data_IF_838937752253
#
_entry.id   IF_838937752253
#
_cell.length_a   1.000
_cell.length_b   1.000
_cell.length_c   1.000
_cell.angle_alpha   90.00
_cell.angle_beta   90.00
_cell.angle_gamma   90.00
#
_symmetry.space_group_name_H-M   'P 1'
#
loop_
_entity.id
_entity.type
_entity.pdbx_description
1 polymer ?
#
# COMPACT_ATOMS: atom_id res chain seq x y z
N UNK A 1 37.10 -32.54 -45.59
CA UNK A 1 36.04 -33.26 -46.67
C UNK A 1 35.25 -34.55 -46.05
N UNK A 2 34.24 -34.62 -45.56
CA UNK A 2 33.98 -35.76 -45.54
C UNK A 2 33.57 -35.75 -43.66
N UNK A 3 32.58 -36.48 -43.09
CA UNK A 3 31.53 -36.65 -43.65
C UNK A 3 30.34 -36.35 -42.14
N UNK A 4 29.26 -36.24 -42.62
CA UNK A 4 27.22 -35.62 -42.06
C UNK A 4 27.42 -37.29 -41.61
N UNK A 5 26.85 -37.09 -40.54
CA UNK A 5 25.71 -38.28 -40.37
C UNK A 5 24.71 -37.83 -39.15
N UNK A 6 24.05 -37.61 -39.36
CA UNK A 6 22.72 -37.55 -39.02
C UNK A 6 22.62 -38.62 -37.57
N UNK A 7 21.68 -38.25 -36.37
CA UNK A 7 20.77 -39.29 -35.59
C UNK A 7 20.31 -38.32 -34.62
N UNK A 8 18.87 -38.63 -34.93
CA UNK A 8 18.21 -39.25 -33.23
C UNK A 8 17.59 -37.47 -32.67
N UNK A 9 16.46 -37.39 -33.07
CA UNK A 9 15.01 -36.30 -32.12
C UNK A 9 14.93 -37.47 -31.08
N UNK A 10 15.29 -37.08 -29.94
CA UNK A 10 14.07 -37.38 -28.98
C UNK A 10 13.09 -36.40 -28.35
N UNK A 11 12.22 -36.06 -28.89
CA UNK A 11 10.33 -35.24 -28.20
C UNK A 11 10.37 -35.91 -26.86
N UNK A 12 10.24 -35.69 -26.16
CA UNK A 12 9.73 -36.18 -24.86
C UNK A 12 8.59 -34.99 -24.70
N UNK A 13 7.43 -35.68 -24.60
CA UNK A 13 5.96 -34.89 -24.69
C UNK A 13 6.23 -33.91 -22.94
N UNK A 14 5.73 -33.03 -23.33
CA UNK A 14 4.90 -32.30 -21.92
C UNK A 14 3.32 -32.23 -22.48
N UNK A 15 2.80 -32.35 -20.76
CA UNK A 15 1.34 -32.99 -21.21
C UNK A 15 0.62 -31.46 -20.85
N UNK A 16 -0.49 -31.60 -21.90
CA UNK A 16 -1.75 -30.41 -22.25
C UNK A 16 -2.48 -30.19 -21.18
N UNK A 17 -2.50 -29.34 -20.39
CA UNK A 17 -3.20 -28.50 -19.93
C UNK A 17 -3.74 -27.69 -19.89
N UNK A 18 -4.66 -28.03 -21.47
CA UNK A 18 -5.73 -27.09 -21.68
C UNK A 18 -7.18 -27.06 -20.59
N UNK A 19 -7.05 -26.11 -19.55
CA UNK A 19 -8.37 -25.85 -18.80
C UNK A 19 -8.92 -24.47 -19.69
N UNK A 20 -10.06 -24.37 -20.17
CA UNK A 20 -11.07 -23.72 -20.43
C UNK A 20 -10.87 -22.24 -19.92
N UNK A 21 -10.39 -21.46 -20.79
CA UNK A 21 -10.62 -19.95 -20.74
C UNK A 21 -12.05 -19.82 -20.83
N UNK A 22 -12.76 -18.98 -19.83
CA UNK A 22 -14.34 -18.45 -20.49
C UNK A 22 -14.19 -16.90 -20.88
N UNK A 23 -14.10 -16.96 -22.06
CA UNK A 23 -14.08 -15.51 -22.68
C UNK A 23 -15.33 -14.30 -21.63
N UNK A 24 -14.85 -12.99 -21.57
CA UNK A 24 -15.60 -11.97 -21.13
C UNK A 24 -16.32 -11.68 -21.75
N UNK A 25 -17.71 -11.89 -21.71
CA UNK A 25 -18.60 -11.34 -22.48
C UNK A 25 -18.57 -9.99 -21.69
N UNK A 26 -19.07 -8.88 -22.69
CA UNK A 26 -19.70 -7.38 -22.82
C UNK A 26 -19.89 -6.82 -21.00
N UNK A 27 -19.48 -6.30 -20.65
CA UNK A 27 -19.93 -5.56 -19.44
C UNK A 27 -20.84 -4.25 -20.01
N UNK A 28 -22.16 -4.07 -19.66
CA UNK A 28 -22.79 -3.15 -20.01
C UNK A 28 -22.49 -1.70 -19.77
N UNK A 29 -22.55 -0.58 -20.30
CA UNK A 29 -22.05 0.40 -20.31
C UNK A 29 -23.06 1.14 -19.80
N UNK A 30 -22.66 1.97 -18.38
CA UNK A 30 -23.71 2.71 -17.39
C UNK A 30 -23.91 4.53 -17.98
N UNK A 31 -25.20 4.12 -18.95
CA UNK A 31 -25.56 5.60 -19.33
C UNK A 31 -26.28 6.14 -17.69
N UNK A 32 -25.68 7.96 -17.66
CA UNK A 32 -26.37 7.87 -16.67
C UNK A 32 -27.84 8.82 -16.94
N UNK A 33 -28.78 8.92 -15.74
CA UNK A 33 -30.06 9.44 -16.02
C UNK A 33 -30.81 11.03 -16.23
N UNK A 34 -31.51 10.53 -17.05
CA UNK A 34 -32.99 11.65 -17.42
C UNK A 34 -33.78 11.54 -16.62
N UNK A 35 -34.67 12.41 -16.29
CA UNK A 35 -35.93 12.60 -15.76
C UNK A 35 -37.18 11.90 -16.06
N UNK A 36 -38.04 11.38 -15.51
CA UNK A 36 -39.31 11.04 -15.30
C UNK A 36 -40.70 11.20 -16.00
N UNK A 37 -40.79 10.51 -16.66
CA UNK A 37 -42.54 10.37 -16.65
C UNK A 37 -43.44 8.90 -16.21
N UNK A 38 -44.21 9.21 -15.86
CA UNK A 38 -45.55 7.79 -14.96
C UNK A 38 -45.90 6.95 -15.93
N UNK A 39 -45.09 5.62 -15.23
CA UNK A 39 -46.93 5.15 -14.79
C UNK A 39 -46.89 3.93 -13.90
N UNK A 40 -47.81 3.45 -14.18
CA UNK A 40 -48.61 2.54 -12.76
C UNK A 40 -48.62 0.98 -13.04
N UNK A 41 -48.43 -0.04 -12.00
CA UNK A 41 -48.66 -1.11 -12.04
C UNK A 41 -47.83 -2.36 -11.38
N UNK A 42 -48.16 -2.64 -10.04
CA UNK A 42 -48.42 -4.41 -9.32
C UNK A 42 -46.92 -5.28 -10.00
N UNK A 43 -46.73 -6.04 -8.79
CA UNK A 43 -46.29 -7.49 -8.55
C UNK A 43 -44.46 -7.69 -8.61
N UNK A 44 -44.58 -7.59 -7.34
CA UNK A 44 -43.77 -8.85 -6.52
C UNK A 44 -42.71 -9.48 -8.00
N UNK A 45 -41.41 -9.63 -7.59
CA UNK A 45 -40.14 -10.26 -7.85
C UNK A 45 -38.90 -9.94 -6.45
N UNK A 46 -38.77 -10.85 -6.10
CA UNK A 46 -37.67 -10.76 -4.98
C UNK A 46 -36.55 -10.53 -5.73
N UNK A 47 -36.18 -9.16 -5.42
CA UNK A 47 -35.01 -8.95 -5.24
C UNK A 47 -33.93 -9.54 -4.62
N UNK A 48 -33.26 -10.90 -4.93
CA UNK A 48 -32.59 -11.56 -4.49
C UNK A 48 -31.20 -9.89 -4.87
N UNK A 49 -30.39 -9.26 -3.86
CA UNK A 49 -29.95 -8.40 -3.49
C UNK A 49 -28.57 -9.50 -4.20
N UNK A 50 -28.13 -9.47 -5.16
CA UNK A 50 -27.42 -9.60 -5.72
C UNK A 50 -25.82 -9.35 -4.78
N UNK A 51 -25.33 -9.71 -3.89
CA UNK A 51 -24.12 -9.49 -3.16
C UNK A 51 -23.11 -9.14 -4.03
N UNK A 52 -22.66 -8.52 -4.82
CA UNK A 52 -21.34 -7.98 -5.74
C UNK A 52 -20.47 -8.63 -5.12
N UNK A 53 -20.44 -9.73 -5.30
CA UNK A 53 -18.60 -10.52 -4.57
C UNK A 53 -17.62 -10.03 -5.11
N UNK A 54 -17.27 -9.33 -4.08
CA UNK A 54 -16.31 -7.75 -4.74
C UNK A 54 -14.90 -8.47 -5.07
N UNK A 55 -14.28 -9.39 -6.06
CA UNK A 55 -13.00 -9.73 -6.25
C UNK A 55 -12.27 -8.40 -6.65
N UNK A 56 -10.85 -8.59 -5.68
CA UNK A 56 -9.29 -7.81 -6.02
C UNK A 56 -9.69 -6.90 -7.68
N UNK A 57 -9.22 -6.21 -8.27
CA UNK A 57 -9.04 -5.32 -9.16
C UNK A 57 -7.84 -6.18 -10.13
N UNK A 58 -7.02 -6.72 -9.40
CA UNK A 58 -5.40 -7.34 -9.62
C UNK A 58 -5.61 -8.72 -9.69
N UNK A 59 -5.72 -9.02 -8.59
CA UNK A 59 -5.32 -10.76 -8.47
C UNK A 59 -6.56 -11.65 -9.07
N UNK A 60 -7.90 -11.13 -9.02
CA UNK A 60 -8.98 -11.41 -9.69
C UNK A 60 -9.71 -12.88 -8.63
N UNK A 61 -9.06 -13.75 -7.32
CA UNK A 61 -8.58 -15.04 -6.82
C UNK A 61 -9.85 -14.19 -5.16
N UNK A 62 -9.10 -13.30 -4.71
CA UNK A 62 -9.88 -13.05 -3.53
C UNK A 62 -11.02 -12.11 -3.55
N UNK A 63 -11.86 -11.95 -3.03
CA UNK A 63 -13.01 -11.59 -2.31
C UNK A 63 -12.51 -10.34 -1.30
N UNK A 64 -12.49 -9.11 -1.36
CA UNK A 64 -11.99 -8.08 -0.64
C UNK A 64 -13.05 -6.52 -0.53
N UNK A 65 -13.49 -6.00 0.56
CA UNK A 65 -14.41 -4.80 0.97
C UNK A 65 -12.91 -4.18 0.89
N UNK A 66 -11.37 -4.48 0.88
CA UNK A 66 -10.49 -3.25 0.91
C UNK A 66 -10.85 -2.29 -0.08
N UNK A 67 -10.30 -1.26 -0.07
CA UNK A 67 -10.70 -0.04 -1.10
C UNK A 67 -8.75 0.33 -1.56
N UNK A 68 -8.42 0.35 -2.45
CA UNK A 68 -7.09 1.30 -2.99
C UNK A 68 -7.13 2.42 -2.08
N UNK A 69 -5.49 2.54 -1.22
CA UNK A 69 -5.48 3.65 -0.71
C UNK A 69 -5.04 4.77 -0.80
N UNK A 70 -5.04 4.92 -2.20
CA UNK A 70 -4.72 6.10 -2.99
C UNK A 70 -5.93 6.84 -3.71
N UNK A 71 -6.73 6.62 -4.32
CA UNK A 71 -7.93 6.83 -4.68
C UNK A 71 -9.79 6.39 -3.60
N UNK A 72 -9.00 5.19 -3.43
CA UNK A 72 -10.57 4.95 -2.44
C UNK A 72 -11.22 4.22 -3.02
N UNK A 73 -11.16 4.22 -4.32
CA UNK A 73 -12.08 4.13 -5.33
C UNK A 73 -12.25 2.34 -5.84
N UNK A 74 -11.13 1.93 -5.90
CA UNK A 74 -11.14 0.46 -6.44
C UNK A 74 -10.58 -0.68 -5.42
N UNK A 75 -10.85 -2.28 -5.53
CA UNK A 75 -11.41 -3.02 -4.85
C UNK A 75 -10.00 -3.83 -4.57
N UNK A 76 -9.36 -4.16 -3.86
CA UNK A 76 -7.84 -4.51 -3.55
C UNK A 76 -7.54 -4.91 -2.58
N UNK A 77 -7.11 -6.53 -2.62
CA UNK A 77 -6.98 -7.89 -1.16
C UNK A 77 -5.81 -7.34 -0.75
N UNK A 78 -4.54 -6.84 -1.02
CA UNK A 78 -3.76 -6.75 -0.25
C UNK A 78 -2.70 -5.90 -0.80
N UNK A 79 -1.42 -5.66 -0.13
CA UNK A 79 -0.51 -4.96 -0.16
C UNK A 79 0.47 -4.78 -1.25
N UNK A 80 0.66 -6.47 -1.48
CA UNK A 80 1.12 -7.11 -2.76
C UNK A 80 0.16 -6.56 -4.32
N UNK A 81 -0.89 -6.34 -4.10
CA UNK A 81 -2.00 -5.92 -4.98
C UNK A 81 -2.09 -4.41 -5.03
N UNK A 82 -1.66 -4.14 -4.17
CA UNK A 82 -2.02 -2.40 -3.92
C UNK A 82 -0.41 -2.03 -4.85
N UNK A 83 0.71 -2.80 -4.61
CA UNK A 83 2.04 -2.18 -5.54
C UNK A 83 1.92 -2.12 -6.88
N UNK A 84 1.11 -3.47 -7.11
CA UNK A 84 1.01 -3.93 -8.57
C UNK A 84 0.36 -2.69 -9.32
N UNK A 85 -1.19 -2.62 -8.44
CA UNK A 85 -2.13 -1.44 -9.18
C UNK A 85 -1.33 0.22 -9.26
N UNK A 86 -0.10 0.28 -8.61
CA UNK A 86 -0.07 1.45 -8.70
C UNK A 86 1.88 1.50 -9.28
N UNK A 87 2.55 0.22 -9.32
CA UNK A 87 3.64 0.35 -10.12
C UNK A 87 3.65 -0.73 -11.37
N UNK A 88 3.35 -1.39 -11.44
CA UNK A 88 3.11 -2.79 -12.47
C UNK A 88 2.10 -2.47 -13.27
N UNK A 89 2.48 -1.51 -15.32
CA UNK A 89 1.96 -1.40 -16.12
C UNK A 89 1.45 -0.04 -16.24
N UNK A 90 1.85 0.57 -17.44
CA UNK A 90 1.40 1.39 -18.33
C UNK A 90 -0.12 0.87 -18.89
N UNK A 91 -0.23 0.04 -18.80
CA UNK A 91 -1.72 -0.22 -18.89
C UNK A 91 -2.74 -0.91 -18.00
N UNK A 92 -2.25 -1.25 -16.87
CA UNK A 92 -3.15 -1.14 -15.64
C UNK A 92 -4.48 0.27 -15.48
N UNK A 93 -5.66 -0.12 -16.19
CA UNK A 93 -6.79 0.90 -16.06
C UNK A 93 -6.70 1.58 -14.94
N UNK A 94 -6.50 1.18 -13.68
CA UNK A 94 -6.58 1.74 -12.53
C UNK A 94 -5.13 2.38 -12.44
N UNK A 95 -3.98 2.40 -12.62
CA UNK A 95 -2.95 2.81 -12.30
C UNK A 95 -3.24 4.50 -13.01
N UNK A 96 -3.92 4.78 -14.64
CA UNK A 96 -4.46 5.79 -15.25
C UNK A 96 -4.99 6.65 -14.58
N UNK A 97 -6.49 5.99 -13.45
CA UNK A 97 -7.45 6.94 -13.08
C UNK A 97 -7.13 7.01 -11.45
N UNK A 98 -5.81 6.41 -10.36
CA UNK A 98 -5.50 6.20 -9.63
C UNK A 98 -4.60 7.21 -9.42
N UNK A 99 -3.98 7.79 -10.50
CA UNK A 99 -3.13 8.61 -10.44
C UNK A 99 -3.14 10.06 -11.29
N UNK A 100 -4.41 10.24 -11.81
CA UNK A 100 -5.14 11.22 -12.65
C UNK A 100 -6.13 11.18 -11.85
N UNK A 101 -6.53 11.34 -10.86
CA UNK A 101 -7.40 11.73 -9.58
C UNK A 101 -6.74 12.32 -8.49
N UNK A 102 -4.90 11.93 -8.28
CA UNK A 102 -4.52 12.37 -7.49
C UNK A 102 -4.16 14.01 -7.27
N UNK A 103 -4.74 14.50 -8.42
CA UNK A 103 -4.09 16.14 -8.56
C UNK A 103 -5.26 17.26 -8.31
N UNK A 104 -6.59 16.56 -8.10
CA UNK A 104 -7.28 17.39 -8.01
C UNK A 104 -7.68 17.58 -6.23
N UNK A 105 -7.37 17.36 -5.24
CA UNK A 105 -7.00 17.43 -3.71
C UNK A 105 -5.63 18.12 -3.27
N UNK A 106 -5.54 19.26 -3.27
CA UNK A 106 -4.61 19.77 -2.84
C UNK A 106 -4.22 19.33 -1.40
N UNK A 107 -5.48 19.09 -0.61
CA UNK A 107 -5.64 18.25 0.68
C UNK A 107 -4.93 17.65 0.94
N UNK A 108 -4.27 16.18 -0.21
CA UNK A 108 -3.84 15.31 0.01
C UNK A 108 -2.35 14.95 -0.60
N UNK A 109 -1.75 16.15 -1.22
CA UNK A 109 -1.19 15.60 -2.17
C UNK A 109 1.16 15.14 -1.12
N UNK A 110 1.07 16.10 -0.62
CA UNK A 110 2.85 15.05 -0.11
C UNK A 110 2.41 13.68 0.67
N UNK A 111 1.22 13.62 1.43
CA UNK A 111 1.07 11.89 2.03
C UNK A 111 1.19 11.67 0.73
N UNK A 112 0.23 10.99 -0.29
CA UNK A 112 -0.03 10.80 -1.75
C UNK A 112 1.25 10.05 -2.58
N UNK A 113 2.20 11.67 -2.38
CA UNK A 113 3.47 11.48 -2.94
C UNK A 113 4.22 10.70 -2.31
N UNK A 114 4.43 11.09 -0.84
CA UNK A 114 5.16 10.14 0.54
C UNK A 114 5.10 8.61 0.14
N UNK A 115 3.70 7.89 0.26
CA UNK A 115 2.99 6.79 0.14
C UNK A 115 3.60 5.79 -1.31
N UNK A 116 3.63 7.13 -2.07
CA UNK A 116 4.06 6.26 -3.78
C UNK A 116 5.48 6.36 -3.87
N UNK A 117 6.48 7.02 -3.32
CA UNK A 117 7.46 6.87 -2.83
C UNK A 117 8.01 5.86 -1.93
N UNK A 118 7.46 5.51 -0.77
CA UNK A 118 7.79 4.38 0.48
C UNK A 118 7.54 3.11 -0.62
N UNK A 119 6.26 3.10 -1.29
CA UNK A 119 6.33 1.44 -2.15
C UNK A 119 6.98 1.58 -3.21
N UNK A 120 7.76 2.13 -3.58
CA UNK A 120 8.60 2.50 -4.76
C UNK A 120 10.46 1.96 -3.91
N UNK A 121 10.40 2.08 -2.47
CA UNK A 121 11.85 2.01 -2.09
C UNK A 121 12.28 3.03 -2.05
N UNK A 122 11.93 4.58 -2.43
CA UNK A 122 12.67 5.64 -2.95
C UNK A 122 12.19 6.91 -1.60
N UNK A 123 13.32 7.58 -1.20
CA UNK A 123 13.33 8.89 -0.84
C UNK A 123 12.46 10.13 -1.22
N UNK A 124 11.89 10.59 -0.77
CA UNK A 124 10.59 11.86 -1.33
C UNK A 124 11.61 12.51 -1.91
N UNK A 125 11.69 13.26 -3.17
CA UNK A 125 12.30 14.34 -3.87
C UNK A 125 12.05 15.58 -3.34
N UNK A 126 10.57 15.69 -2.92
CA UNK A 126 10.13 16.71 -3.29
C UNK A 126 10.36 17.23 -1.74
N UNK A 127 10.82 18.94 -1.60
CA UNK A 127 10.86 19.71 -0.32
C UNK A 127 9.72 19.26 0.48
N UNK A 128 8.55 19.26 0.92
CA UNK A 128 7.20 19.65 1.16
C UNK A 128 7.43 18.41 1.93
N UNK A 129 7.09 17.55 1.14
CA UNK A 129 7.02 16.18 1.51
C UNK A 129 8.10 16.05 2.12
N UNK A 130 9.25 15.79 2.05
CA UNK A 130 10.58 15.82 2.87
C UNK A 130 10.53 15.86 4.29
N UNK A 131 10.28 17.46 4.44
CA UNK A 131 9.49 17.79 5.33
C UNK A 131 8.46 17.73 6.69
N UNK A 132 7.24 17.29 5.90
CA UNK A 132 6.29 16.71 6.32
C UNK A 132 6.56 15.54 7.02
N UNK A 133 7.16 14.88 6.69
CA UNK A 133 7.62 13.30 6.66
C UNK A 133 8.89 13.26 7.81
N UNK A 134 9.36 14.32 8.04
CA UNK A 134 10.61 14.38 9.06
C UNK A 134 11.73 14.13 8.58
N UNK A 135 12.39 13.92 7.01
CA UNK A 135 13.60 13.62 6.70
C UNK A 135 14.73 14.17 6.98
N UNK A 136 14.00 15.70 6.99
CA UNK A 136 14.85 16.97 7.24
C UNK A 136 15.28 17.18 8.27
N UNK A 137 15.14 16.38 9.46
CA UNK A 137 16.22 15.90 10.46
C UNK A 137 17.14 15.22 10.64
N UNK A 138 16.98 14.36 9.23
CA UNK A 138 18.59 13.53 8.68
C UNK A 138 19.40 13.53 7.53
N UNK A 139 20.43 14.15 7.93
CA UNK A 139 21.88 14.23 7.53
C UNK A 139 22.43 13.42 6.58
N UNK A 140 21.93 11.82 6.88
CA UNK A 140 22.52 11.27 6.02
C UNK A 140 21.41 10.15 4.99
N UNK A 141 21.96 9.93 3.71
CA UNK A 141 21.27 8.85 3.18
C UNK A 141 20.86 7.67 4.00
N UNK A 142 21.55 7.26 4.97
CA UNK A 142 21.74 6.05 5.33
C UNK A 142 20.51 6.13 6.87
N UNK A 143 20.77 7.42 7.05
CA UNK A 143 19.55 7.32 7.89
C UNK A 143 18.24 7.79 7.65
N UNK A 144 18.44 8.50 6.19
CA UNK A 144 16.65 8.65 5.83
C UNK A 144 16.13 7.00 4.97
N UNK A 145 17.19 6.43 4.48
CA UNK A 145 16.85 4.89 4.51
C UNK A 145 16.16 4.14 5.66
N UNK A 146 17.17 4.31 6.93
CA UNK A 146 16.04 3.61 7.76
C UNK A 146 15.12 4.17 8.35
N UNK A 147 14.42 5.68 7.95
CA UNK A 147 13.26 6.23 8.76
C UNK A 147 13.18 5.69 7.33
N UNK A 148 13.24 5.33 6.35
CA UNK A 148 12.00 5.47 5.04
C UNK A 148 11.63 3.65 5.16
N UNK A 149 12.41 2.90 6.03
CA UNK A 149 11.92 1.46 6.42
C UNK A 149 11.30 1.07 7.44
N UNK A 150 10.99 2.15 8.42
CA UNK A 150 10.01 2.40 9.31
C UNK A 150 8.83 2.62 8.49
N UNK A 151 8.72 3.49 7.77
CA UNK A 151 7.44 3.84 7.07
C UNK A 151 6.98 2.46 6.23
N UNK A 152 7.76 2.20 5.67
CA UNK A 152 7.39 0.68 4.45
C UNK A 152 6.70 -0.16 5.99
N UNK A 153 7.20 -0.33 6.81
CA UNK A 153 7.01 -1.50 7.53
C UNK A 153 5.42 -1.37 8.11
N UNK A 154 5.61 0.15 8.53
CA UNK A 154 3.78 0.67 8.77
C UNK A 154 2.79 0.49 7.94
N UNK A 155 3.14 1.38 6.37
CA UNK A 155 2.08 0.69 5.55
C UNK A 155 2.06 -0.25 5.02
N UNK A 156 2.94 -1.70 4.87
CA UNK A 156 3.07 -2.87 4.12
C UNK A 156 2.77 -3.92 5.49
N UNK A 157 2.61 -3.26 6.82
CA UNK A 157 2.12 -4.29 7.72
C UNK A 157 1.25 -4.05 8.71
N UNK A 158 0.67 -2.63 8.49
CA UNK A 158 -0.67 -1.65 9.37
C UNK A 158 -1.36 -0.98 8.32
N UNK A 159 -1.04 -1.47 7.28
CA UNK A 159 -2.21 -0.73 6.58
C UNK A 159 -2.64 0.39 6.16
N UNK A 160 -1.95 1.26 7.03
CA UNK A 160 -1.55 2.86 7.09
C UNK A 160 -1.29 3.96 6.10
N UNK A 161 -2.61 4.41 5.78
CA UNK A 161 -3.39 4.67 4.29
C UNK A 161 -2.95 6.31 3.98
N UNK A 162 -2.20 6.58 2.86
CA UNK A 162 -2.01 8.43 2.67
C UNK A 162 -2.96 9.26 3.54
N UNK A 163 -4.08 8.79 3.76
CA UNK A 163 -5.33 10.15 4.45
C UNK A 163 -4.31 9.72 5.49
N UNK A 164 -4.46 8.68 6.44
CA UNK A 164 -4.10 8.52 7.78
C UNK A 164 -2.64 9.24 8.12
N UNK A 165 -1.49 9.34 7.68
CA UNK A 165 -0.65 10.06 7.08
C UNK A 165 -0.85 11.23 6.91
N UNK A 166 -1.52 12.26 6.15
CA UNK A 166 -1.90 13.35 6.48
C UNK A 166 -2.83 13.75 7.48
N UNK A 167 -3.50 12.81 7.66
CA UNK A 167 -4.19 13.47 9.12
C UNK A 167 -3.35 13.50 10.74
N UNK A 168 -2.39 12.60 10.28
CA UNK A 168 -1.01 12.94 11.68
C UNK A 168 0.01 13.93 11.24
N UNK A 169 -0.41 13.95 10.03
CA UNK A 169 1.22 15.18 9.56
C UNK A 169 0.03 16.77 9.84
N UNK A 170 -1.05 16.77 9.56
CA UNK A 170 -1.75 17.95 9.98
C UNK A 170 -2.13 18.32 11.50
N UNK A 171 -2.41 17.33 12.19
CA UNK A 171 -2.72 17.07 13.50
C UNK A 171 -1.36 17.10 14.72
N UNK A 172 -0.02 17.14 13.93
CA UNK A 172 1.30 16.88 14.42
C UNK A 172 1.36 15.48 15.57
N UNK A 173 0.78 15.06 15.05
CA UNK A 173 0.98 13.73 15.90
C UNK A 173 1.31 12.40 15.20
N UNK A 174 2.03 12.60 14.46
CA UNK A 174 2.87 11.45 13.11
C UNK A 174 3.95 10.59 13.71
N UNK A 175 4.57 11.18 14.56
CA UNK A 175 5.25 10.35 15.51
C UNK A 175 4.74 9.47 16.92
N UNK A 176 3.40 10.27 17.52
CA UNK A 176 2.67 10.05 18.56
C UNK A 176 2.51 8.40 18.29
N UNK A 177 1.08 8.70 16.91
CA UNK A 177 0.58 7.47 16.08
C UNK A 177 1.94 5.99 16.39
N UNK A 178 2.81 6.54 15.16
CA UNK A 178 3.76 5.52 14.84
C UNK A 178 4.42 5.03 15.95
N UNK A 179 5.03 5.77 16.97
CA UNK A 179 4.98 5.14 18.45
C UNK A 179 3.86 3.97 19.05
N UNK A 180 2.74 4.94 18.77
CA UNK A 180 1.96 3.54 19.42
C UNK A 180 1.44 2.72 18.61
N UNK A 181 1.64 2.48 17.26
CA UNK A 181 1.97 1.23 16.76
C UNK A 181 2.70 0.24 16.63
N UNK A 182 3.97 0.95 16.92
CA UNK A 182 4.67 -0.06 17.38
C UNK A 182 5.04 -0.94 18.95
N UNK A 183 4.51 -0.05 19.66
CA UNK A 183 3.80 -0.17 21.33
C UNK A 183 3.02 -1.43 21.18
N UNK A 184 2.39 -1.61 20.89
CA UNK A 184 1.03 -2.66 20.58
C UNK A 184 2.06 -3.59 19.74
N UNK A 185 2.08 -3.64 18.77
CA UNK A 185 2.96 -4.57 17.76
C UNK A 185 4.60 -4.67 17.93
N UNK A 186 5.37 -4.87 18.80
CA UNK A 186 7.16 -4.29 19.18
C UNK A 186 7.66 -5.42 18.11
N UNK A 187 7.17 -6.42 17.57
CA UNK A 187 7.91 -7.30 16.26
C UNK A 187 7.49 -6.62 15.06
N UNK A 188 7.16 -5.42 15.03
CA UNK A 188 7.46 -4.99 13.73
C UNK A 188 8.64 -3.92 13.79
N UNK A 189 9.37 -3.88 14.77
CA UNK A 189 10.60 -2.72 14.67
C UNK A 189 11.68 -3.44 15.55
N UNK A 190 12.55 -3.64 14.87
CA UNK A 190 13.94 -4.23 15.77
C UNK A 190 14.64 -3.25 16.89
N UNK A 191 14.98 -4.09 17.47
CA UNK A 191 16.26 -3.07 18.92
C UNK A 191 17.15 -2.29 18.28
N UNK A 192 17.38 -3.10 17.48
CA UNK A 192 19.04 -1.82 16.61
C UNK A 192 18.00 -0.53 16.16
N UNK A 193 16.89 -1.04 15.09
CA UNK A 193 16.30 0.53 14.64
C UNK A 193 15.56 1.52 15.51
N UNK A 194 15.45 1.22 16.92
CA UNK A 194 14.93 1.76 18.40
C UNK A 194 16.11 2.33 18.88
N UNK A 195 17.44 1.35 18.90
CA UNK A 195 18.31 2.39 19.57
C UNK A 195 19.20 3.20 18.34
N UNK A 196 18.53 2.83 16.79
CA UNK A 196 19.13 3.93 15.93
C UNK A 196 18.41 5.73 16.03
N UNK A 197 17.01 5.04 16.11
CA UNK A 197 16.20 6.32 16.17
C UNK A 197 16.47 6.94 17.51
N UNK A 198 16.77 6.75 18.95
CA UNK A 198 16.98 7.12 19.99
C UNK A 198 18.18 8.13 20.09
N UNK A 199 19.27 7.53 19.34
CA UNK A 199 20.35 8.19 18.79
C UNK A 199 20.54 9.56 17.50
N UNK A 200 19.10 9.58 17.19
CA UNK A 200 19.64 9.98 15.64
C UNK A 200 19.20 11.85 15.98
N UNK A 201 19.20 12.99 15.18
CA UNK A 201 19.15 14.15 15.53
C UNK A 201 17.37 13.81 15.10
N UNK A 202 16.83 13.21 14.68
CA UNK A 202 15.33 13.14 14.74
C UNK A 202 14.72 13.00 15.78
N UNK A 203 15.35 12.41 16.62
CA UNK A 203 15.19 12.14 18.15
C UNK A 203 14.49 13.22 19.28
N UNK A 204 15.94 14.55 18.71
CA UNK A 204 15.96 15.20 19.77
C UNK A 204 14.93 16.53 19.23
N UNK A 205 14.63 16.61 18.16
CA UNK A 205 14.20 17.85 17.05
C UNK A 205 12.80 17.11 16.31
N UNK A 206 12.42 16.35 16.10
CA UNK A 206 11.13 15.80 15.44
C UNK A 206 10.28 14.68 16.67
N UNK A 207 11.16 14.52 17.07
CA UNK A 207 10.07 13.52 17.96
C UNK A 207 9.39 14.52 19.12
N UNK A 208 8.05 14.66 18.99
CA UNK A 208 7.10 14.98 20.24
C UNK A 208 7.52 13.97 21.71
N UNK A 209 7.12 14.14 23.07
CA UNK A 209 7.96 14.13 24.27
C UNK A 209 6.59 12.95 24.75
N UNK A 210 5.71 12.65 24.04
CA UNK A 210 4.83 11.75 24.17
C UNK A 210 5.01 10.40 23.22
N UNK A 211 5.44 10.65 21.92
CA UNK A 211 6.25 9.41 21.15
C UNK A 211 7.63 9.28 22.09
N UNK A 212 8.64 10.34 21.88
CA UNK A 212 9.77 9.66 22.98
C UNK A 212 9.62 9.05 24.09
N UNK A 213 8.25 8.88 25.17
CA UNK A 213 8.25 8.18 26.30
C UNK A 213 7.85 7.24 25.25
N UNK A 214 6.78 6.64 24.87
CA UNK A 214 6.43 5.93 24.22
C UNK A 214 7.63 4.49 23.69
N UNK A 215 8.37 5.03 22.88
CA UNK A 215 9.52 4.35 22.55
C UNK A 215 10.91 3.91 23.06
N UNK A 216 10.90 5.01 24.81
CA UNK A 216 12.31 4.73 25.53
C UNK A 216 11.44 3.40 26.50
N UNK A 217 10.38 3.08 26.80
CA UNK A 217 9.15 1.79 27.44
C UNK A 217 9.66 0.60 26.69
N UNK A 218 9.20 1.09 25.07
CA UNK A 218 9.57 -0.09 23.83
C UNK A 218 10.93 -0.57 24.07
N UNK A 219 12.03 0.20 24.17
CA UNK A 219 13.41 0.13 24.12
C UNK A 219 13.51 -1.02 25.40
N UNK A 220 13.21 -0.38 26.80
CA UNK A 220 13.27 -1.07 27.75
C UNK A 220 13.13 -2.53 27.81
N UNK A 221 11.58 -2.69 27.08
CA UNK A 221 10.90 -4.18 27.14
C UNK A 221 11.87 -5.16 26.32
N UNK A 222 11.88 -4.55 24.97
CA UNK A 222 13.24 -5.29 24.24
C UNK A 222 14.05 -5.66 25.09
N UNK A 223 14.95 -4.96 25.48
CA UNK A 223 16.53 -4.95 26.38
C UNK A 223 16.03 -6.21 27.52
N UNK A 224 15.33 -5.94 28.36
CA UNK A 224 14.71 -7.06 29.14
C UNK A 224 14.62 -8.28 28.40
N UNK A 225 13.91 -8.89 27.37
CA UNK A 225 13.46 -9.77 26.88
C UNK A 225 14.97 -10.12 26.24
N UNK A 226 16.01 -9.39 25.65
CA UNK A 226 17.35 -9.98 24.96
C UNK A 226 18.42 -10.80 26.24
N UNK A 227 17.96 -10.37 27.37
CA UNK A 227 18.49 -10.59 28.80
C UNK A 227 18.10 -11.70 29.01
N UNK A 228 16.69 -11.98 29.06
CA UNK A 228 16.13 -13.44 29.58
C UNK A 228 15.99 -14.80 28.52
N UNK A 229 16.88 -14.15 27.43
CA UNK A 229 17.22 -15.44 26.42
C UNK A 229 18.19 -16.17 26.74
#
# INVERSE_FOLDING_TARGET
MSDMSDDDMNIEEEPSFLGRIPSPTNCPRVSSPTPSTSTDSTDSADSQDDEVLCACIICRRKFTVRKCALCNDALICSMNCQEVAVHDDTDSRHFAICVSKIDTSPVLRTAKTFYKNVLSNKIPPDMDTFNDYQFFWLGSLADQRKLLKIYATLISMKDVTPRELDIWVKERTLFERISMLFHCFPELISLEDLLWLKASNLWTAGLGKTARVIFEDLIARKQEKVQSD
#
